data_IF_877433542817
#
_entry.id   IF_877433542817
#
_cell.length_a   1.000
_cell.length_b   1.000
_cell.length_c   1.000
_cell.angle_alpha   90.00
_cell.angle_beta   90.00
_cell.angle_gamma   90.00
#
_symmetry.space_group_name_H-M   'P 1'
#
loop_
_entity.id
_entity.type
_entity.pdbx_description
1 polymer ?
#
# COMPACT_ATOMS: atom_id res chain seq x y z
N UNK A 1 -4.90 2.51 -15.51
CA UNK A 1 -6.48 3.31 -14.63
C UNK A 1 -5.67 3.57 -13.17
N UNK A 2 -6.10 4.70 -12.60
CA UNK A 2 -5.74 4.60 -11.48
C UNK A 2 -5.62 3.90 -10.24
N UNK A 3 -4.95 4.06 -8.97
CA UNK A 3 -5.11 2.71 -8.44
C UNK A 3 -6.18 3.08 -7.81
N UNK A 4 -6.41 4.60 -6.71
CA UNK A 4 -7.63 5.06 -6.18
C UNK A 4 -8.33 6.08 -6.63
N UNK A 5 -9.51 6.91 -6.99
CA UNK A 5 -9.52 7.65 -7.71
C UNK A 5 -11.24 8.14 -7.49
N UNK A 6 -11.11 8.11 -5.94
CA UNK A 6 -12.26 8.20 -5.45
C UNK A 6 -13.14 9.64 -5.41
N UNK A 7 -14.42 9.83 -4.62
CA UNK A 7 -14.67 11.33 -5.09
C UNK A 7 -14.15 12.20 -3.72
N UNK A 8 -13.39 13.41 -4.06
CA UNK A 8 -12.60 13.94 -2.60
C UNK A 8 -13.58 14.93 -2.08
N UNK A 9 -13.61 15.27 -1.60
CA UNK A 9 -15.00 16.03 -0.11
C UNK A 9 -14.18 17.04 0.57
N UNK A 10 -15.22 18.00 0.76
CA UNK A 10 -14.69 18.80 1.76
C UNK A 10 -15.27 19.01 3.17
N UNK A 11 -15.07 19.25 3.83
CA UNK A 11 -15.90 19.35 5.23
C UNK A 11 -17.29 19.55 5.43
N UNK A 12 -18.08 20.49 3.97
CA UNK A 12 -18.82 20.85 3.84
C UNK A 12 -19.82 20.12 3.51
N UNK A 13 -19.49 18.91 2.39
CA UNK A 13 -20.13 18.47 1.65
C UNK A 13 -20.99 17.37 2.72
N UNK A 14 -22.62 17.36 2.48
CA UNK A 14 -23.39 16.42 3.08
C UNK A 14 -23.66 14.87 2.21
N UNK A 15 -24.27 13.97 2.94
CA UNK A 15 -24.72 12.85 2.37
C UNK A 15 -25.51 13.13 1.14
N UNK A 16 -26.18 14.02 0.94
CA UNK A 16 -27.30 14.37 0.33
C UNK A 16 -26.61 15.22 -1.05
N UNK A 17 -25.78 15.61 -0.98
CA UNK A 17 -25.01 16.99 -1.94
C UNK A 17 -24.11 15.65 -2.66
N UNK A 18 -23.73 14.43 -1.71
CA UNK A 18 -22.61 13.42 -2.81
C UNK A 18 -23.53 12.52 -3.22
N UNK A 19 -24.92 12.18 -2.78
CA UNK A 19 -25.96 11.35 -3.51
C UNK A 19 -26.51 12.12 -5.17
N UNK A 20 -26.89 13.23 -4.81
CA UNK A 20 -26.80 14.15 -6.19
C UNK A 20 -25.61 14.55 -7.38
N UNK A 21 -24.59 14.97 -6.69
CA UNK A 21 -23.30 14.43 -7.42
C UNK A 21 -23.16 13.13 -7.83
N UNK A 22 -23.62 12.33 -7.26
CA UNK A 22 -23.56 10.71 -8.54
C UNK A 22 -24.44 10.46 -9.16
N UNK A 23 -26.05 10.65 -9.12
CA UNK A 23 -26.54 11.10 -9.93
C UNK A 23 -26.67 11.84 -11.11
N UNK A 24 -25.76 13.42 -11.05
CA UNK A 24 -25.32 14.04 -12.19
C UNK A 24 -24.07 13.50 -12.70
N UNK A 25 -23.16 12.68 -12.32
CA UNK A 25 -22.08 11.95 -12.85
C UNK A 25 -23.05 10.86 -13.18
N UNK A 26 -23.62 10.39 -13.23
CA UNK A 26 -24.10 8.96 -14.20
C UNK A 26 -25.09 9.67 -15.38
N UNK A 27 -25.74 10.44 -15.10
CA UNK A 27 -26.52 11.33 -16.08
C UNK A 27 -25.35 12.01 -17.39
N UNK A 28 -24.51 12.91 -16.71
CA UNK A 28 -23.42 13.22 -18.00
C UNK A 28 -22.57 12.05 -18.63
N UNK A 29 -22.48 10.79 -18.00
CA UNK A 29 -21.51 9.82 -18.43
C UNK A 29 -22.71 9.21 -19.73
N UNK A 30 -23.64 9.26 -19.19
CA UNK A 30 -24.99 8.34 -20.27
C UNK A 30 -24.68 9.19 -21.06
N UNK A 31 -25.34 10.54 -21.41
CA UNK A 31 -24.83 11.24 -22.25
C UNK A 31 -23.84 11.19 -23.31
N UNK A 32 -22.66 11.57 -22.89
CA UNK A 32 -21.13 11.18 -23.39
C UNK A 32 -21.34 9.67 -23.70
N UNK A 33 -22.12 8.57 -23.77
CA UNK A 33 -22.02 7.24 -24.61
C UNK A 33 -21.26 6.03 -23.64
N UNK A 34 -20.81 6.61 -22.33
CA UNK A 34 -20.49 5.72 -21.22
C UNK A 34 -21.82 4.78 -20.87
N UNK A 35 -21.43 2.99 -20.54
CA UNK A 35 -22.28 2.04 -20.64
C UNK A 35 -22.08 1.89 -19.38
N UNK A 36 -20.61 2.04 -18.88
CA UNK A 36 -20.42 0.95 -17.28
C UNK A 36 -19.53 1.94 -16.86
N UNK A 37 -19.38 2.36 -15.13
CA UNK A 37 -18.27 3.05 -14.51
C UNK A 37 -17.94 1.87 -14.01
N UNK A 38 -16.68 2.34 -13.54
CA UNK A 38 -16.06 1.49 -12.37
C UNK A 38 -15.45 2.66 -11.64
N UNK A 39 -15.59 2.24 -10.07
CA UNK A 39 -15.16 3.10 -9.24
C UNK A 39 -14.21 2.64 -7.71
N UNK A 40 -13.06 3.27 -7.48
CA UNK A 40 -12.04 2.40 -6.35
C UNK A 40 -12.27 3.56 -5.45
N UNK A 41 -12.69 3.99 -4.39
CA UNK A 41 -12.64 4.12 -3.70
C UNK A 41 -11.35 4.85 -2.80
N UNK A 42 -10.77 5.65 -2.29
CA UNK A 42 -10.11 5.82 -1.56
C UNK A 42 -10.06 5.21 -0.16
N UNK A 43 -9.70 4.37 0.07
CA UNK A 43 -9.78 3.52 1.93
C UNK A 43 -9.92 4.57 2.62
N UNK A 44 -10.34 4.18 3.71
CA UNK A 44 -10.76 4.61 5.06
C UNK A 44 -9.38 5.41 5.71
N UNK A 45 -8.51 4.77 5.78
CA UNK A 45 -7.35 5.39 6.44
C UNK A 45 -6.70 6.55 6.01
N UNK A 46 -7.32 6.39 4.81
CA UNK A 46 -6.30 7.73 4.27
C UNK A 46 -7.20 9.10 4.14
N UNK A 47 -8.17 9.40 4.61
CA UNK A 47 -9.24 10.11 4.84
C UNK A 47 -8.86 11.24 6.17
N UNK A 48 -8.74 12.36 6.17
CA UNK A 48 -8.79 12.77 7.24
C UNK A 48 -9.73 12.91 8.18
N UNK A 49 -11.13 12.84 8.23
CA UNK A 49 -11.88 12.77 9.08
C UNK A 49 -12.53 11.44 7.74
N UNK A 50 -13.65 10.43 8.90
CA UNK A 50 -14.44 9.13 8.15
C UNK A 50 -15.54 10.03 7.26
N UNK A 51 -15.37 9.73 6.01
CA UNK A 51 -16.13 9.91 4.85
C UNK A 51 -16.16 8.86 4.00
N UNK A 52 -17.63 8.35 4.35
CA UNK A 52 -18.17 7.30 3.32
C UNK A 52 -19.55 7.35 2.32
N UNK A 53 -19.71 8.51 2.45
CA UNK A 53 -21.23 9.25 2.07
C UNK A 53 -20.92 8.64 -0.07
N UNK A 54 -19.85 8.92 -0.53
CA UNK A 54 -19.28 8.14 -2.00
C UNK A 54 -20.22 6.26 -1.91
N UNK A 55 -19.69 5.30 -1.07
CA UNK A 55 -19.89 4.56 -0.85
C UNK A 55 -21.63 4.48 -0.12
N UNK A 56 -22.31 5.41 0.41
CA UNK A 56 -23.57 5.19 0.42
C UNK A 56 -24.10 5.54 -0.93
N UNK A 57 -23.89 6.30 -1.73
CA UNK A 57 -24.32 7.11 -2.99
C UNK A 57 -23.86 5.87 -4.16
N UNK A 58 -22.95 5.31 -4.20
CA UNK A 58 -23.09 3.92 -5.08
C UNK A 58 -23.93 3.26 -4.73
N UNK A 59 -24.08 2.92 -3.58
CA UNK A 59 -25.68 1.48 -3.23
C UNK A 59 -26.87 2.53 -3.62
N UNK A 60 -27.15 3.38 -2.97
CA UNK A 60 -28.44 4.08 -3.48
C UNK A 60 -29.00 4.39 -4.69
N UNK A 61 -27.77 4.93 -5.42
CA UNK A 61 -28.03 5.67 -6.72
C UNK A 61 -27.55 5.15 -7.75
N UNK A 62 -26.17 4.54 -7.64
CA UNK A 62 -25.89 3.68 -9.08
C UNK A 62 -26.16 2.06 -8.49
N UNK A 63 -26.75 2.14 -7.72
CA UNK A 63 -27.07 0.02 -7.26
C UNK A 63 -25.76 -0.53 -7.71
N UNK A 64 -24.53 0.14 -7.76
CA UNK A 64 -23.10 -0.45 -8.09
C UNK A 64 -23.09 -2.05 -7.37
N UNK A 65 -21.99 -2.62 -7.81
CA UNK A 65 -21.92 -4.25 -7.03
C UNK A 65 -20.02 -3.88 -6.81
N UNK A 66 -19.80 -5.03 -5.83
CA UNK A 66 -18.46 -4.80 -5.63
C UNK A 66 -18.15 -5.96 -6.38
N UNK A 67 -17.13 -5.65 -7.57
CA UNK A 67 -16.21 -6.59 -8.67
C UNK A 67 -15.44 -7.11 -7.77
N UNK A 68 -14.39 -6.59 -7.35
CA UNK A 68 -12.85 -6.94 -6.44
C UNK A 68 -12.72 -5.95 -4.95
N UNK A 69 -12.65 -7.01 -4.18
CA UNK A 69 -12.42 -7.02 -3.03
C UNK A 69 -10.75 -7.83 -2.49
N UNK A 70 -9.96 -5.99 -2.34
CA UNK A 70 -8.75 -6.68 -1.97
C UNK A 70 -8.18 -6.67 -0.30
N UNK A 71 -7.50 -7.31 0.37
CA UNK A 71 -7.42 -7.17 1.24
C UNK A 71 -6.02 -6.61 1.82
N UNK A 72 -5.65 -5.40 2.27
CA UNK A 72 -4.63 -5.09 3.01
C UNK A 72 -4.07 -5.42 4.37
N UNK A 73 -2.95 -5.42 4.83
CA UNK A 73 -2.77 -5.38 5.90
C UNK A 73 -1.97 -4.31 6.69
N UNK A 74 -2.62 -3.75 7.60
CA UNK A 74 -2.71 -2.36 7.95
C UNK A 74 -2.13 -2.63 9.81
N UNK A 75 -1.19 -1.53 10.09
CA UNK A 75 -0.93 -1.26 11.37
C UNK A 75 -1.70 -0.04 11.89
N UNK A 76 -2.52 -0.17 12.64
CA UNK A 76 -3.04 1.02 13.45
C UNK A 76 -1.88 1.38 14.86
N UNK A 77 -0.99 2.87 13.92
CA UNK A 77 0.48 3.14 14.95
C UNK A 77 0.18 3.59 16.59
N UNK A 78 -1.07 4.03 16.64
CA UNK A 78 -1.74 4.68 17.87
C UNK A 78 -1.95 3.67 18.80
N UNK A 79 -2.54 2.38 18.28
CA UNK A 79 -2.86 1.68 19.54
C UNK A 79 -2.53 -0.42 18.46
N UNK A 80 -0.72 -0.01 18.96
CA UNK A 80 0.07 -1.47 18.24
C UNK A 80 -0.64 -2.57 18.59
N UNK A 81 -0.14 -3.42 17.52
CA UNK A 81 -0.91 -4.86 18.44
C UNK A 81 0.54 -5.39 18.43
N UNK A 82 0.84 -6.61 19.20
CA UNK A 82 2.05 -7.40 19.25
C UNK A 82 2.73 -7.72 18.30
N UNK A 83 4.05 -7.75 18.10
CA UNK A 83 4.38 -8.55 16.76
C UNK A 83 4.57 -10.08 17.29
N UNK A 84 4.77 -11.04 16.32
CA UNK A 84 4.81 -12.28 16.26
C UNK A 84 6.42 -12.64 16.80
N UNK A 85 6.60 -13.49 17.58
CA UNK A 85 7.87 -13.61 18.13
C UNK A 85 9.48 -13.69 17.05
N UNK A 86 8.90 -14.15 15.69
CA UNK A 86 9.27 -15.06 14.43
C UNK A 86 10.21 -13.58 13.82
N UNK A 87 9.31 -12.42 14.04
CA UNK A 87 9.63 -10.98 13.17
C UNK A 87 10.26 -9.93 14.50
N UNK A 88 10.25 -10.47 16.03
CA UNK A 88 11.06 -9.91 16.92
C UNK A 88 12.35 -10.35 16.70
N UNK A 89 12.79 -11.66 16.62
CA UNK A 89 13.68 -12.73 16.63
C UNK A 89 14.51 -12.31 15.95
N UNK A 90 13.67 -12.25 14.59
CA UNK A 90 14.60 -11.74 13.16
C UNK A 90 15.27 -10.43 13.33
N UNK A 91 14.33 -9.23 13.60
CA UNK A 91 15.08 -8.30 13.60
C UNK A 91 16.48 -8.10 14.29
N UNK A 92 16.24 -8.72 15.81
CA UNK A 92 17.51 -8.75 16.70
C UNK A 92 18.60 -9.56 15.87
N UNK A 93 18.19 -10.70 15.68
CA UNK A 93 19.42 -10.93 14.75
C UNK A 93 20.14 -10.51 13.33
N UNK A 94 19.26 -9.85 12.75
CA UNK A 94 19.74 -9.05 11.91
C UNK A 94 20.62 -7.52 12.36
N UNK A 95 20.33 -6.87 13.28
CA UNK A 95 20.74 -5.90 13.64
C UNK A 95 22.14 -6.68 14.77
N UNK A 96 21.93 -7.68 15.14
CA UNK A 96 23.51 -8.03 15.75
C UNK A 96 24.67 -8.48 14.95
N UNK A 97 24.11 -9.24 13.66
CA UNK A 97 24.84 -8.46 12.06
C UNK A 97 25.32 -7.70 11.57
N UNK A 98 25.08 -6.73 12.19
CA UNK A 98 25.72 -5.18 11.75
C UNK A 98 24.88 -4.96 11.00
N UNK A 99 23.77 -5.30 10.30
CA UNK A 99 22.57 -5.05 9.30
C UNK A 99 22.44 -3.21 9.64
N UNK A 100 22.48 -2.33 8.91
CA UNK A 100 22.41 -1.23 8.81
C UNK A 100 20.92 -0.99 8.11
N UNK A 101 20.11 0.41 8.50
CA UNK A 101 18.79 0.42 7.72
C UNK A 101 19.01 1.80 7.36
N UNK A 102 18.91 2.08 6.01
CA UNK A 102 19.00 3.91 6.06
C UNK A 102 18.01 4.10 4.79
N UNK A 103 17.92 5.48 4.93
CA UNK A 103 17.30 6.01 3.43
C UNK A 103 18.05 6.31 2.39
N UNK A 104 17.80 5.83 1.17
CA UNK A 104 18.39 5.70 -0.33
C UNK A 104 17.88 6.38 -0.97
N UNK A 105 19.02 6.76 -2.15
CA UNK A 105 18.56 7.39 -3.43
C UNK A 105 19.17 5.67 -4.53
N UNK A 106 19.99 4.87 -4.12
CA UNK A 106 20.16 3.85 -5.35
C UNK A 106 18.66 2.89 -5.06
N UNK A 107 17.87 3.67 -6.19
CA UNK A 107 16.78 3.24 -6.63
C UNK A 107 17.16 1.73 -7.74
N UNK A 108 18.52 1.82 -8.06
CA UNK A 108 18.64 1.04 -9.72
C UNK A 108 19.22 -0.57 -8.45
N UNK A 109 20.00 -0.50 -7.45
CA UNK A 109 20.51 -1.85 -6.91
C UNK A 109 18.87 -2.53 -6.19
N UNK A 110 17.83 -1.52 -5.78
CA UNK A 110 16.92 -2.05 -5.05
C UNK A 110 15.93 -2.49 -6.46
N UNK A 111 15.78 -2.05 -7.51
CA UNK A 111 15.04 -2.59 -8.65
C UNK A 111 15.59 -3.72 -9.44
N UNK A 112 17.04 -4.20 -9.04
CA UNK A 112 17.84 -5.32 -9.60
C UNK A 112 16.94 -6.50 -8.71
N UNK A 113 17.18 -5.91 -7.09
CA UNK A 113 16.20 -7.11 -5.97
C UNK A 113 15.23 -7.45 -6.69
N UNK A 114 14.06 -6.35 -6.50
CA UNK A 114 12.83 -6.04 -7.24
C UNK A 114 12.50 -6.91 -8.01
N UNK A 115 13.18 -7.10 -9.56
CA UNK A 115 13.23 -7.25 -10.67
C UNK A 115 13.33 -8.51 -10.67
N UNK A 116 14.35 -9.58 -10.25
CA UNK A 116 14.73 -10.46 -9.73
C UNK A 116 13.85 -11.29 -8.85
N UNK A 117 13.50 -10.89 -7.55
CA UNK A 117 12.49 -11.66 -7.08
C UNK A 117 10.95 -11.92 -7.69
N UNK A 118 10.68 -10.96 -8.51
CA UNK A 118 9.23 -10.69 -9.21
C UNK A 118 9.18 -11.64 -10.50
N UNK A 119 9.93 -11.79 -10.87
CA UNK A 119 10.67 -12.78 -12.35
C UNK A 119 10.70 -14.39 -11.95
N UNK A 120 11.71 -14.52 -11.10
CA UNK A 120 11.36 -15.82 -10.13
C UNK A 120 10.19 -16.17 -9.69
N UNK A 121 9.53 -15.49 -9.12
CA UNK A 121 8.58 -16.03 -8.26
C UNK A 121 7.10 -15.50 -8.95
N UNK A 122 6.74 -14.69 -9.93
CA UNK A 122 5.39 -14.50 -10.31
C UNK A 122 5.60 -14.66 -11.95
N UNK A 123 6.53 -14.54 -12.43
CA UNK A 123 7.06 -14.52 -13.70
C UNK A 123 6.53 -12.93 -14.78
N UNK A 124 6.49 -11.83 -13.48
CA UNK A 124 5.97 -10.62 -13.36
C UNK A 124 7.10 -9.50 -13.53
N UNK A 125 7.20 -8.58 -13.85
CA UNK A 125 7.57 -6.94 -13.60
C UNK A 125 7.26 -6.29 -12.81
N UNK A 126 7.83 -5.34 -12.39
CA UNK A 126 7.29 -4.11 -11.46
C UNK A 126 6.76 -3.30 -12.12
N UNK A 127 5.46 -2.99 -11.85
CA UNK A 127 4.38 -1.69 -12.62
C UNK A 127 5.05 -0.82 -13.07
N UNK A 128 5.68 -0.30 -12.16
CA UNK A 128 6.65 0.76 -12.67
C UNK A 128 8.09 0.41 -13.36
N UNK A 129 8.43 1.21 -14.33
CA UNK A 129 10.02 1.22 -14.95
C UNK A 129 10.68 1.69 -13.43
N UNK A 130 11.88 1.90 -13.45
CA UNK A 130 13.14 2.38 -12.56
C UNK A 130 12.55 4.08 -13.32
N UNK A 131 12.77 4.29 -14.65
CA UNK A 131 12.90 5.17 -14.76
C UNK A 131 11.29 6.27 -14.27
N UNK A 132 10.53 5.35 -14.19
CA UNK A 132 8.84 6.25 -13.99
C UNK A 132 9.08 6.39 -12.28
N UNK A 133 9.90 5.37 -11.63
CA UNK A 133 9.32 5.58 -10.05
C UNK A 133 10.60 6.64 -9.72
N UNK A 134 12.25 7.03 -10.37
CA UNK A 134 12.75 7.50 -9.85
C UNK A 134 11.91 9.29 -10.75
N UNK A 135 11.43 9.67 -11.89
CA UNK A 135 10.42 10.52 -11.79
C UNK A 135 9.51 11.40 -11.23
N UNK A 136 8.94 10.33 -10.05
CA UNK A 136 7.64 10.21 -9.70
C UNK A 136 8.16 10.70 -7.89
N UNK A 137 9.32 10.31 -7.52
CA UNK A 137 10.49 10.29 -6.57
C UNK A 137 10.87 12.03 -7.06
N UNK A 138 11.46 12.19 -7.95
CA UNK A 138 12.16 13.62 -8.52
C UNK A 138 10.83 14.57 -7.93
N UNK A 139 9.53 14.17 -8.53
CA UNK A 139 8.58 15.19 -8.33
C UNK A 139 7.55 15.13 -7.32
N UNK A 140 7.90 14.20 -6.68
CA UNK A 140 7.17 14.51 -4.68
C UNK A 140 8.26 13.37 -3.59
N UNK A 141 9.13 14.53 -3.75
CA UNK A 141 10.92 13.98 -3.13
C UNK A 141 10.33 13.58 -1.09
N UNK A 142 9.40 14.41 -0.70
CA UNK A 142 8.84 14.20 0.73
C UNK A 142 7.83 13.16 0.48
N UNK A 143 6.74 12.64 -0.50
CA UNK A 143 6.25 11.23 -0.11
C UNK A 143 6.46 10.23 -1.17
N UNK A 144 7.70 10.60 -1.53
CA UNK A 144 8.16 9.43 -1.98
C UNK A 144 9.64 8.43 -1.60
N UNK A 145 9.57 7.84 -0.69
CA UNK A 145 11.04 7.28 -0.07
C UNK A 145 11.75 5.84 -0.21
N UNK A 146 12.83 5.36 -0.50
CA UNK A 146 13.52 4.10 -0.72
C UNK A 146 13.77 4.30 0.45
N UNK A 147 13.84 2.86 1.72
CA UNK A 147 14.46 3.02 2.47
C UNK A 147 15.21 1.28 2.18
N UNK A 148 16.36 1.14 2.68
CA UNK A 148 17.22 -0.05 2.51
C UNK A 148 17.78 -0.67 3.87
N UNK A 149 18.12 -1.80 3.99
CA UNK A 149 19.09 -2.31 4.82
C UNK A 149 20.28 -2.89 4.12
N UNK A 150 21.34 -2.84 4.41
CA UNK A 150 22.31 -2.80 3.96
C UNK A 150 23.47 -3.70 5.05
N UNK A 151 24.32 -4.55 4.60
CA UNK A 151 25.40 -4.96 5.42
C UNK A 151 26.45 -3.62 5.88
N UNK A 152 27.48 -4.02 6.55
CA UNK A 152 28.37 -3.39 6.97
C UNK A 152 29.43 -2.86 5.68
N UNK A 153 29.56 -3.40 4.61
CA UNK A 153 29.89 -3.78 3.41
C UNK A 153 29.26 -2.90 2.07
N UNK A 154 28.58 -2.31 2.57
CA UNK A 154 26.98 -1.42 1.64
C UNK A 154 26.29 -2.84 0.75
N UNK A 155 26.77 -3.75 0.80
CA UNK A 155 25.99 -4.42 0.13
C UNK A 155 24.28 -4.37 0.55
N UNK A 156 23.75 -3.98 -0.30
CA UNK A 156 22.17 -4.27 -0.39
C UNK A 156 21.78 -5.30 -0.06
N UNK A 157 21.23 -5.76 1.09
CA UNK A 157 20.32 -7.03 1.14
C UNK A 157 18.47 -6.82 0.70
N UNK A 158 18.29 -6.06 1.07
CA UNK A 158 16.32 -5.61 0.55
C UNK A 158 16.18 -4.15 1.18
N UNK A 159 14.97 -3.80 0.34
CA UNK A 159 14.14 -2.41 0.62
C UNK A 159 12.88 -2.55 0.56
N UNK A 160 12.28 -1.28 0.79
CA UNK A 160 11.01 -0.92 -0.26
C UNK A 160 10.96 0.49 -0.32
N UNK A 161 9.87 0.79 -1.40
CA UNK A 161 9.57 2.02 -1.26
C UNK A 161 8.38 2.21 -0.90
N UNK A 162 8.25 3.83 -0.44
CA UNK A 162 7.23 4.29 0.62
C UNK A 162 6.71 5.26 -0.18
N UNK A 163 5.19 5.15 -0.14
CA UNK A 163 4.28 6.23 -0.51
C UNK A 163 3.73 7.02 1.13
N UNK A 164 4.36 8.16 1.11
CA UNK A 164 3.41 8.81 1.92
C UNK A 164 2.83 9.71 2.19
N UNK A 165 1.53 9.62 2.76
CA UNK A 165 0.20 10.63 2.80
C UNK A 165 0.52 11.09 4.24
N UNK A 166 -0.71 12.17 4.79
CA UNK A 166 -0.32 13.11 5.76
C UNK A 166 -0.67 11.72 7.12
N UNK A 167 -1.49 11.19 6.66
CA UNK A 167 -1.79 10.10 8.07
C UNK A 167 -1.33 8.69 7.60
N UNK A 168 -0.83 8.35 6.84
CA UNK A 168 -0.37 6.81 6.27
C UNK A 168 0.89 6.81 5.52
N UNK A 169 1.65 5.99 6.22
CA UNK A 169 2.60 5.12 5.18
C UNK A 169 2.28 4.36 4.51
N UNK A 170 2.58 3.96 3.18
CA UNK A 170 2.25 2.43 2.06
C UNK A 170 3.57 1.99 2.13
N UNK A 171 3.74 0.58 2.10
CA UNK A 171 4.83 -0.04 1.11
C UNK A 171 4.30 -0.22 0.09
N UNK A 172 4.86 0.98 -1.29
CA UNK A 172 4.72 0.32 -2.67
C UNK A 172 5.11 -0.86 -2.97
N UNK A 173 6.43 -0.77 -2.48
CA UNK A 173 6.96 -2.41 -3.17
C UNK A 173 7.96 -2.20 -1.93
N UNK A 174 8.59 -3.97 -1.99
CA UNK A 174 8.75 -4.94 -1.13
C UNK A 174 9.68 -5.78 -1.47
N UNK A 175 11.06 -5.63 -0.71
CA UNK A 175 11.63 -6.90 -1.84
C UNK A 175 13.12 -6.82 -1.02
N UNK A 176 13.57 -8.49 -0.73
CA UNK A 176 14.93 -8.55 -0.38
C UNK A 176 15.59 -9.67 -1.28
N UNK A 177 16.95 -9.77 -0.93
CA UNK A 177 17.75 -11.02 -2.01
C UNK A 177 17.55 -12.14 -0.95
N UNK A 178 17.89 -13.07 -2.24
CA UNK A 178 18.16 -14.46 -0.86
C UNK A 178 18.68 -14.42 0.66
N UNK A 179 20.20 -14.13 0.46
CA UNK A 179 21.28 -13.92 1.18
C UNK A 179 20.14 -12.63 2.48
N UNK A 180 19.06 -11.64 2.40
CA UNK A 180 19.07 -10.64 2.88
C UNK A 180 18.01 -11.41 3.65
N UNK A 181 16.35 -12.44 2.90
CA UNK A 181 15.71 -13.35 3.66
C UNK A 181 16.54 -13.89 4.20
N UNK A 182 17.77 -14.56 4.41
CA UNK A 182 18.32 -15.54 5.09
C UNK A 182 18.92 -14.90 6.43
N UNK A 183 19.34 -13.60 6.09
CA UNK A 183 19.82 -12.59 7.32
C UNK A 183 18.53 -11.84 8.08
N UNK A 184 17.06 -11.95 7.56
CA UNK A 184 15.93 -11.23 8.39
C UNK A 184 16.45 -9.51 8.11
N UNK A 185 17.15 -9.37 7.05
CA UNK A 185 16.82 -7.83 6.59
C UNK A 185 15.88 -7.00 6.63
N UNK A 186 14.56 -7.47 5.76
CA UNK A 186 13.21 -7.08 5.98
C UNK A 186 12.87 -6.70 7.41
N UNK A 187 13.02 -7.68 8.63
CA UNK A 187 12.50 -7.91 10.12
C UNK A 187 13.20 -6.98 10.38
N UNK A 188 14.35 -6.34 10.71
CA UNK A 188 15.13 -4.82 11.03
C UNK A 188 14.73 -3.34 10.11
N UNK A 189 14.51 -3.64 9.03
CA UNK A 189 13.97 -2.48 8.30
C UNK A 189 12.59 -2.34 9.17
N UNK A 190 11.65 -3.23 8.75
CA UNK A 190 10.02 -2.68 9.33
C UNK A 190 10.40 -2.12 10.88
N UNK A 191 11.08 -2.72 12.26
CA UNK A 191 11.35 -2.54 13.18
C UNK A 191 12.13 -1.03 13.20
N UNK A 192 12.76 -0.33 12.38
CA UNK A 192 13.12 0.36 12.33
C UNK A 192 12.16 1.57 11.59
N UNK A 193 11.31 1.42 10.45
CA UNK A 193 10.22 1.88 9.84
C UNK A 193 9.20 2.50 11.29
N UNK A 194 8.63 1.33 11.69
CA UNK A 194 7.05 1.12 12.18
C UNK A 194 7.66 1.70 13.89
N UNK A 195 8.76 1.12 14.17
CA UNK A 195 8.93 1.49 15.74
C UNK A 195 10.04 2.90 16.13
N UNK A 196 10.31 3.30 15.15
CA UNK A 196 11.12 4.36 15.04
C UNK A 196 10.96 6.05 14.38
N UNK A 197 11.32 5.81 12.76
CA UNK A 197 11.24 6.59 11.79
C UNK A 197 9.37 7.19 11.98
N UNK A 198 8.91 6.81 11.32
CA UNK A 198 6.90 6.96 11.20
C UNK A 198 5.85 6.56 12.50
N UNK A 199 6.55 6.57 13.59
CA UNK A 199 6.33 6.37 14.65
C UNK A 199 4.58 7.40 15.36
N UNK A 200 4.83 7.83 14.70
CA UNK A 200 3.82 9.38 15.10
C UNK A 200 3.00 9.69 14.16
N UNK A 201 2.95 8.82 13.33
CA UNK A 201 1.70 8.71 11.93
C UNK A 201 0.78 7.65 12.57
N UNK A 202 -0.46 7.89 11.71
CA UNK A 202 -1.90 7.15 12.24
C UNK A 202 -2.05 5.41 11.78
N UNK A 203 -0.87 5.28 10.50
CA UNK A 203 -1.10 3.87 10.40
C UNK A 203 -0.06 3.78 9.29
N UNK A 204 0.18 2.25 9.19
CA UNK A 204 1.64 1.77 8.47
C UNK A 204 0.73 0.85 7.63
N UNK A 205 1.02 1.03 6.06
CA UNK A 205 0.21 -0.21 5.40
C UNK A 205 1.06 -0.83 4.40
N UNK A 206 0.74 -2.44 4.60
CA UNK A 206 1.56 -2.94 4.16
C UNK A 206 1.02 -2.92 2.66
N UNK A 207 0.03 -3.02 1.99
CA UNK A 207 -0.56 -3.10 1.03
C UNK A 207 -1.11 -4.67 1.01
N UNK A 208 -2.07 -4.75 -0.02
CA UNK A 208 -2.83 -6.33 -0.71
C UNK A 208 -1.96 -7.48 -0.59
N UNK A 209 -2.78 -8.57 -0.59
CA UNK A 209 -1.54 -9.61 0.10
C UNK A 209 -2.53 -10.47 -0.41
N UNK A 210 -3.34 -10.41 -1.74
CA UNK A 210 -4.19 -11.08 -2.39
C UNK A 210 -4.01 -11.02 -3.96
N UNK A 211 -4.68 -12.21 -4.99
CA UNK A 211 -4.52 -12.48 -6.35
C UNK A 211 -5.88 -12.18 -7.32
N UNK A 212 -5.75 -12.58 -8.09
CA UNK A 212 -7.45 -12.56 -9.18
C UNK A 212 -8.62 -12.06 -8.57
N UNK A 213 -7.99 -10.65 -8.48
CA UNK A 213 -9.41 -9.78 -8.18
C UNK A 213 -9.95 -10.03 -6.36
N UNK A 214 -8.66 -10.22 -5.92
CA UNK A 214 -9.34 -10.77 -4.04
C UNK A 214 -10.02 -12.07 -3.86
N UNK A 215 -9.72 -13.32 -5.15
CA UNK A 215 -10.57 -14.51 -5.20
C UNK A 215 -9.58 -15.41 -4.17
N UNK A 216 -8.33 -15.00 -4.37
CA UNK A 216 -7.04 -15.87 -4.02
C UNK A 216 -6.04 -14.72 -2.85
N UNK A 217 -6.42 -15.41 -1.91
CA UNK A 217 -5.52 -14.73 -0.52
C UNK A 217 -4.29 -15.55 -0.59
N UNK A 218 -3.27 -14.74 -0.64
CA UNK A 218 -2.10 -14.92 -0.29
C UNK A 218 -1.70 -15.04 1.00
N UNK A 219 -2.07 -16.59 1.60
CA UNK A 219 -1.97 -16.94 3.09
C UNK A 219 -0.38 -16.40 3.58
N UNK A 220 0.21 -17.04 2.85
CA UNK A 220 1.97 -16.53 3.31
C UNK A 220 2.04 -15.56 3.16
N UNK A 221 2.17 -14.15 2.19
CA UNK A 221 2.08 -12.73 2.57
C UNK A 221 1.49 -12.17 3.29
N UNK A 222 0.10 -12.50 3.78
CA UNK A 222 -0.85 -11.71 4.37
C UNK A 222 0.17 -12.53 5.88
N UNK A 223 0.01 -13.14 6.39
CA UNK A 223 0.81 -13.93 7.53
C UNK A 223 1.94 -12.92 8.09
N UNK A 224 3.04 -13.08 7.29
CA UNK A 224 3.97 -12.16 6.79
C UNK A 224 3.88 -10.64 7.65
N UNK A 225 2.95 -10.26 7.00
CA UNK A 225 2.44 -8.66 6.95
C UNK A 225 1.86 -8.86 8.53
N UNK A 226 1.02 -9.70 8.87
CA UNK A 226 0.23 -9.55 10.04
C UNK A 226 1.21 -10.15 11.37
N UNK A 227 2.37 -10.77 10.84
CA UNK A 227 3.55 -10.67 11.79
C UNK A 227 3.97 -9.43 12.71
N UNK A 228 3.91 -8.15 11.68
CA UNK A 228 4.41 -6.70 12.16
C UNK A 228 3.14 -6.31 13.60
N UNK A 229 2.29 -6.41 13.68
CA UNK A 229 1.28 -6.65 14.07
C UNK A 229 -0.19 -5.95 13.17
N UNK A 230 -0.02 -6.16 11.93
CA UNK A 230 -1.13 -5.90 10.70
C UNK A 230 -2.46 -6.49 10.98
N UNK A 231 -3.61 -5.61 10.68
CA UNK A 231 -4.75 -6.41 10.26
C UNK A 231 -5.44 -5.91 9.14
N UNK A 232 -6.61 -6.75 8.81
CA UNK A 232 -6.77 -6.38 7.21
C UNK A 232 -8.01 -5.44 7.41
N UNK A 233 -7.58 -4.11 6.08
CA UNK A 233 -8.14 -3.22 5.70
C UNK A 233 -8.58 -3.85 4.15
N UNK A 234 -10.13 -3.93 3.88
CA UNK A 234 -10.67 -4.31 2.69
C UNK A 234 -10.51 -2.61 1.74
N UNK A 235 -10.24 -3.08 0.25
CA UNK A 235 -10.05 -2.28 -0.92
C UNK A 235 -10.33 -2.83 -1.69
N UNK A 236 -11.80 -2.10 -1.95
CA UNK A 236 -12.96 -2.49 -2.77
C UNK A 236 -13.12 -1.45 -4.28
N UNK A 237 -13.57 -2.24 -4.83
CA UNK A 237 -13.84 -1.91 -6.36
C UNK A 237 -15.33 -2.20 -6.49
N UNK A 238 -15.68 -1.06 -7.21
CA UNK A 238 -17.28 -0.94 -7.54
C UNK A 238 -17.84 -0.89 -9.18
N UNK A 239 -18.55 -1.50 -9.62
CA UNK A 239 -19.29 -1.43 -10.88
C UNK A 239 -20.50 -1.37 -10.60
N UNK A 240 -21.10 -0.84 -12.08
CA UNK A 240 -22.44 -0.41 -12.63
C UNK A 240 -23.02 -0.12 -13.78
N UNK A 241 -23.64 -0.38 -14.02
CA UNK A 241 -24.91 0.02 -15.50
C UNK A 241 -24.95 1.01 -15.61
N UNK A 242 -25.03 2.53 -16.40
CA UNK A 242 -25.32 3.39 -16.30
C UNK A 242 -26.67 3.78 -17.11
#
# INVERSE_FOLDING_TARGET
GLTYAGLITNEKASAEDVCLVFVAINEYLKQAGFRKCIYKPIPWIYQQQPAEEDLYALFKECHAQICVRNISAVINLKHPLKWYNIRKSGARKALAKGIVIEESEDYESFWNILSENLMSTYHAHPVHTLQEIKQLQTSLPENIKLFVAREETGKMLGGTVLYISPKVVHTQYISASEEGKQQHALDALFQYLIQTRYKDFDYFDFGTSNEEGGKVLNTSLIYQKEGFGGRGVVYDTYEWTL
#
